data_IF_514499945088
#
_entry.id   IF_514499945088
#
_cell.length_a   1.000
_cell.length_b   1.000
_cell.length_c   1.000
_cell.angle_alpha   90.00
_cell.angle_beta   90.00
_cell.angle_gamma   90.00
#
_symmetry.space_group_name_H-M   'P 1'
#
loop_
_entity.id
_entity.type
_entity.pdbx_description
1 polymer ?
#
# COMPACT_ATOMS: atom_id res chain seq x y z
N UNK A 1 29.33 -22.08 -17.32
CA UNK A 1 27.74 -21.65 -16.96
C UNK A 1 27.55 -21.21 -15.47
N UNK A 2 27.77 -19.64 -14.76
CA UNK A 2 27.22 -19.43 -13.76
C UNK A 2 26.94 -18.44 -14.07
N UNK A 3 25.96 -17.87 -14.56
CA UNK A 3 25.15 -16.72 -14.31
C UNK A 3 23.36 -16.71 -14.12
N UNK A 4 22.91 -17.96 -14.94
CA UNK A 4 21.63 -18.03 -14.50
C UNK A 4 21.21 -18.32 -13.25
N UNK A 5 21.75 -18.42 -11.57
CA UNK A 5 20.94 -18.62 -10.52
C UNK A 5 20.77 -16.92 -9.80
N UNK A 6 22.21 -16.05 -10.51
CA UNK A 6 21.63 -14.64 -9.80
C UNK A 6 20.59 -14.03 -10.11
N UNK A 7 19.97 -14.44 -11.98
CA UNK A 7 18.94 -13.63 -12.38
C UNK A 7 17.32 -13.97 -11.70
N UNK A 8 17.01 -15.51 -11.42
CA UNK A 8 16.21 -15.80 -10.39
C UNK A 8 16.00 -15.37 -8.85
N UNK A 9 17.47 -15.06 -8.22
CA UNK A 9 17.04 -14.45 -6.74
C UNK A 9 17.10 -13.09 -6.74
N UNK A 10 17.23 -11.96 -7.82
CA UNK A 10 16.86 -10.87 -8.02
C UNK A 10 15.33 -10.66 -8.15
N UNK A 11 15.05 -11.97 -8.74
CA UNK A 11 13.07 -12.21 -8.96
C UNK A 11 12.50 -12.10 -7.31
N UNK A 12 13.34 -13.04 -6.80
CA UNK A 12 12.57 -13.24 -5.54
C UNK A 12 12.29 -11.92 -4.49
N UNK A 13 13.08 -10.95 -4.23
CA UNK A 13 13.18 -9.91 -3.77
C UNK A 13 12.49 -8.83 -4.55
N UNK A 14 12.51 -8.81 -5.81
CA UNK A 14 11.50 -7.81 -6.72
C UNK A 14 9.62 -8.92 -5.99
N UNK A 15 10.03 -9.92 -6.18
CA UNK A 15 8.94 -10.64 -5.65
C UNK A 15 8.39 -10.72 -4.14
N UNK A 16 8.89 -9.92 -3.34
CA UNK A 16 8.08 -9.54 -2.01
C UNK A 16 7.71 -8.45 -1.86
N UNK A 17 7.76 -8.10 -2.93
CA UNK A 17 6.88 -6.59 -3.41
C UNK A 17 5.70 -6.91 -4.33
N UNK A 18 5.94 -7.80 -4.98
CA UNK A 18 5.24 -8.20 -6.64
C UNK A 18 4.46 -9.15 -6.29
N UNK A 19 4.77 -9.86 -5.08
CA UNK A 19 3.93 -11.02 -4.73
C UNK A 19 2.25 -10.21 -3.92
N UNK A 20 2.61 -8.89 -3.27
CA UNK A 20 1.24 -7.90 -3.40
C UNK A 20 0.61 -7.86 -5.04
N UNK A 21 1.10 -8.14 -6.02
CA UNK A 21 0.65 -7.67 -7.61
C UNK A 21 -0.29 -8.83 -7.87
N UNK A 22 -0.78 -9.85 -6.79
CA UNK A 22 -1.70 -10.75 -7.50
C UNK A 22 -3.00 -10.34 -6.87
N UNK A 23 -3.25 -9.31 -5.95
CA UNK A 23 -5.00 -8.52 -6.13
C UNK A 23 -5.25 -8.14 -7.14
N UNK A 24 -5.20 -9.06 -8.05
CA UNK A 24 -5.64 -7.84 -9.81
C UNK A 24 -6.76 -9.00 -9.99
N UNK A 25 -7.44 -8.00 -10.24
CA UNK A 25 -9.08 -8.67 -10.99
C UNK A 25 -9.82 -9.14 -10.19
N UNK A 26 -11.16 -8.89 -9.29
CA UNK A 26 -12.15 -9.45 -9.13
C UNK A 26 -12.91 -7.82 -8.21
N UNK A 27 -13.02 -7.22 -8.67
CA UNK A 27 -14.33 -6.19 -8.74
C UNK A 27 -14.33 -5.44 -9.86
N UNK A 28 -14.39 -6.00 -11.10
CA UNK A 28 -15.22 -5.35 -12.44
C UNK A 28 -16.87 -5.38 -11.42
N UNK A 29 -16.79 -3.86 -11.86
CA UNK A 29 -18.18 -3.20 -12.19
C UNK A 29 -19.05 -3.16 -11.05
N UNK A 30 -18.89 -2.11 -10.54
CA UNK A 30 -19.99 -1.05 -9.80
C UNK A 30 -19.17 0.15 -9.58
N UNK A 31 -19.50 0.69 -11.08
CA UNK A 31 -19.96 2.21 -10.76
C UNK A 31 -21.14 2.78 -11.22
N UNK A 32 -22.08 2.47 -10.19
CA UNK A 32 -23.38 3.87 -10.50
C UNK A 32 -22.76 4.94 -10.78
N UNK A 33 -22.72 5.27 -12.27
CA UNK A 33 -23.10 6.50 -12.56
C UNK A 33 -23.83 7.56 -11.81
N UNK A 34 -24.01 7.59 -10.38
CA UNK A 34 -24.86 8.84 -9.56
C UNK A 34 -24.18 10.06 -9.93
N UNK A 35 -24.97 11.01 -10.58
CA UNK A 35 -24.81 12.25 -11.00
C UNK A 35 -24.62 12.87 -9.75
N UNK A 36 -24.42 14.46 -10.83
CA UNK A 36 -23.85 15.60 -9.60
C UNK A 36 -24.01 16.07 -7.96
N UNK A 37 -23.57 15.23 -6.94
CA UNK A 37 -24.23 15.07 -5.85
C UNK A 37 -24.03 16.90 -5.27
N UNK A 38 -25.15 17.22 -5.02
CA UNK A 38 -25.65 18.94 -4.07
C UNK A 38 -24.21 19.28 -3.35
N UNK A 39 -24.07 20.71 -3.59
CA UNK A 39 -23.28 21.58 -2.87
C UNK A 39 -23.63 21.53 -1.57
N UNK A 40 -22.85 20.93 -0.64
CA UNK A 40 -22.89 21.14 0.56
C UNK A 40 -22.33 21.83 1.48
N UNK A 41 -22.26 23.07 1.46
CA UNK A 41 -21.75 24.15 2.99
C UNK A 41 -19.77 23.56 3.38
N UNK A 42 -19.15 24.53 2.30
CA UNK A 42 -18.12 24.49 2.54
C UNK A 42 -17.43 24.03 3.85
N UNK A 43 -17.89 24.13 4.57
CA UNK A 43 -17.01 23.42 6.45
C UNK A 43 -17.15 21.86 6.31
N UNK A 44 -18.11 21.34 5.91
CA UNK A 44 -18.42 20.21 5.97
C UNK A 44 -17.65 19.04 4.88
N UNK A 45 -17.85 19.92 3.91
CA UNK A 45 -16.57 19.08 2.70
C UNK A 45 -15.28 19.34 2.99
N UNK A 46 -14.80 20.50 3.73
CA UNK A 46 -13.65 20.34 3.67
C UNK A 46 -12.89 19.78 4.91
N UNK A 47 -13.48 19.66 5.99
CA UNK A 47 -13.68 18.62 7.08
C UNK A 47 -13.35 17.33 6.72
N UNK A 48 -14.06 16.73 5.58
CA UNK A 48 -14.60 15.52 4.84
C UNK A 48 -12.66 15.32 3.89
N UNK A 49 -12.48 16.17 3.85
CA UNK A 49 -11.40 16.45 2.55
C UNK A 49 -10.30 15.74 3.53
N UNK A 50 -9.91 16.55 4.53
CA UNK A 50 -9.10 16.32 5.48
C UNK A 50 -9.22 15.45 6.23
N UNK A 51 -10.27 14.26 6.67
CA UNK A 51 -10.16 13.17 7.25
C UNK A 51 -10.05 12.16 6.00
N UNK A 52 -10.53 12.61 4.98
CA UNK A 52 -10.07 11.44 3.81
C UNK A 52 -8.06 11.58 3.10
N UNK A 53 -7.67 12.89 2.97
CA UNK A 53 -6.35 12.91 3.10
C UNK A 53 -5.49 12.43 4.32
N UNK A 54 -5.96 12.33 5.11
CA UNK A 54 -5.44 12.17 6.62
C UNK A 54 -5.26 10.60 6.99
N UNK A 55 -6.37 10.01 6.85
CA UNK A 55 -6.49 8.46 6.41
C UNK A 55 -5.75 7.77 5.68
N UNK A 56 -5.24 8.43 3.95
CA UNK A 56 -5.01 8.11 3.12
C UNK A 56 -3.25 8.24 3.33
N UNK A 57 -3.14 8.95 4.01
CA UNK A 57 -1.89 9.36 4.34
C UNK A 57 -0.99 7.92 5.60
N UNK A 58 -2.02 7.90 6.03
CA UNK A 58 -1.43 7.16 7.24
C UNK A 58 -1.67 5.68 7.30
N UNK A 59 -2.61 5.24 5.79
CA UNK A 59 -2.39 3.87 5.92
C UNK A 59 -1.31 3.37 4.51
N UNK A 60 -1.57 4.22 3.69
CA UNK A 60 -0.26 4.11 2.81
C UNK A 60 1.48 3.91 3.44
N UNK A 61 1.39 4.91 4.67
CA UNK A 61 2.67 4.90 5.07
C UNK A 61 2.64 3.32 6.26
N UNK A 62 1.45 3.11 7.15
CA UNK A 62 1.87 1.93 7.67
C UNK A 62 1.58 0.62 6.18
N UNK A 63 1.16 0.69 5.24
CA UNK A 63 1.19 0.08 4.39
C UNK A 63 2.59 -0.64 3.71
N UNK A 64 3.58 1.02 3.81
CA UNK A 64 4.92 1.03 3.19
C UNK A 64 6.17 0.51 4.12
N UNK A 65 5.39 0.57 5.83
CA UNK A 65 6.46 -0.08 6.74
C UNK A 65 6.71 -1.39 7.13
N UNK A 66 7.86 -1.92 6.68
CA UNK A 66 8.21 -3.39 6.51
C UNK A 66 9.50 -3.52 7.69
N UNK A 67 8.85 -4.04 8.78
CA UNK A 67 10.15 -4.45 9.55
C UNK A 67 10.30 -6.11 9.98
N UNK A 68 10.78 -7.22 9.08
CA UNK A 68 11.12 -8.39 9.21
C UNK A 68 11.29 -8.52 10.69
N UNK A 69 11.87 -8.23 11.78
CA UNK A 69 11.82 -8.65 12.93
C UNK A 69 10.68 -7.80 13.67
N UNK A 70 10.05 -7.45 13.38
CA UNK A 70 8.57 -6.66 13.97
C UNK A 70 6.96 -6.47 13.75
N UNK A 71 6.78 -7.62 12.02
CA UNK A 71 6.09 -7.74 11.83
C UNK A 71 4.35 -7.47 12.26
N UNK A 72 4.23 -8.36 13.02
CA UNK A 72 2.69 -8.38 13.61
C UNK A 72 1.86 -7.14 13.59
N UNK A 73 2.58 -6.52 14.99
CA UNK A 73 1.80 -4.98 14.93
C UNK A 73 1.83 -4.10 13.61
N UNK A 74 2.91 -4.18 12.69
CA UNK A 74 2.60 -3.49 11.69
C UNK A 74 1.50 -4.12 10.76
N UNK A 75 1.25 -5.41 10.40
CA UNK A 75 0.13 -6.28 9.59
C UNK A 75 -1.38 -5.48 10.67
N UNK A 76 -1.35 -5.77 12.19
CA UNK A 76 -2.37 -5.06 12.63
C UNK A 76 -2.66 -3.26 12.63
N UNK A 77 -1.90 -2.65 12.17
CA UNK A 77 -1.85 -1.80 11.70
C UNK A 77 -2.39 -0.98 10.65
N UNK A 78 -2.13 -2.02 9.62
CA UNK A 78 -2.82 -2.11 8.31
C UNK A 78 -4.35 -2.31 8.57
N UNK A 79 -4.68 -3.52 9.18
CA UNK A 79 -5.73 -4.21 9.41
C UNK A 79 -6.82 -2.95 10.28
N UNK A 80 -5.98 -2.29 11.06
CA UNK A 80 -6.88 -1.36 11.68
C UNK A 80 -7.32 -0.13 10.93
N UNK A 81 -7.42 0.22 9.54
CA UNK A 81 -7.35 1.09 8.79
C UNK A 81 -8.01 0.54 7.53
N UNK A 82 -8.61 -1.25 7.68
CA UNK A 82 -9.00 -1.47 6.41
C UNK A 82 -10.74 -2.12 6.63
N UNK A 83 -11.01 -2.19 5.71
CA UNK A 83 -12.59 -2.72 5.59
C UNK A 83 -12.56 -3.55 4.02
N UNK A 84 -13.92 -4.11 4.03
CA UNK A 84 -14.28 -4.56 2.60
C UNK A 84 -13.50 -5.66 2.08
N UNK A 85 -12.96 -5.38 0.83
CA UNK A 85 -12.11 -6.96 0.29
C UNK A 85 -11.16 -6.59 0.52
N UNK A 86 -10.36 -5.35 0.64
CA UNK A 86 -8.61 -5.78 0.73
C UNK A 86 -8.71 -5.89 2.55
N UNK A 87 -9.50 -5.39 3.40
CA UNK A 87 -9.28 -6.55 4.89
C UNK A 87 -9.19 -8.21 4.91
N UNK A 88 -9.93 -8.66 3.90
CA UNK A 88 -10.05 -9.80 3.94
C UNK A 88 -9.31 -10.60 3.00
N UNK A 89 -8.71 -9.91 1.93
CA UNK A 89 -7.23 -10.48 1.69
C UNK A 89 -5.95 -10.49 2.55
N UNK A 90 -5.77 -9.13 2.99
CA UNK A 90 -4.90 -8.76 3.53
C UNK A 90 -4.69 -10.01 4.84
N UNK A 91 -5.83 -9.89 5.43
CA UNK A 91 -5.81 -11.40 6.62
C UNK A 91 -5.43 -12.51 5.98
N UNK A 92 -6.02 -12.92 4.82
CA UNK A 92 -5.69 -14.57 4.23
C UNK A 92 -4.68 -14.24 4.14
N UNK A 93 -3.57 -13.11 3.91
CA UNK A 93 -2.24 -13.42 3.10
C UNK A 93 -1.47 -13.04 4.08
N UNK A 94 -1.75 -12.65 5.07
CA UNK A 94 -0.83 -11.92 6.28
C UNK A 94 0.36 -12.77 6.65
N UNK A 95 0.11 -14.27 6.71
CA UNK A 95 1.19 -15.25 6.63
C UNK A 95 2.35 -15.39 6.38
N UNK A 96 1.91 -15.49 5.34
CA UNK A 96 2.61 -15.36 4.15
C UNK A 96 3.61 -14.02 4.00
N UNK A 97 2.84 -12.93 4.12
CA UNK A 97 3.59 -11.79 3.87
C UNK A 97 4.61 -11.57 5.48
N UNK A 98 4.18 -12.17 6.63
CA UNK A 98 5.27 -12.20 7.41
C UNK A 98 6.44 -13.40 7.44
N UNK A 99 6.02 -14.05 6.80
CA UNK A 99 7.34 -15.17 6.11
C UNK A 99 7.89 -14.79 5.60
N UNK A 100 7.76 -13.66 4.44
CA UNK A 100 8.48 -13.41 3.29
C UNK A 100 9.28 -12.66 3.72
N UNK A 101 8.77 -11.50 4.55
CA UNK A 101 9.30 -10.35 5.13
C UNK A 101 10.74 -10.90 6.18
N UNK A 102 10.89 -11.85 6.95
CA UNK A 102 11.56 -12.74 7.57
C UNK A 102 12.50 -13.50 6.74
N UNK A 103 12.04 -14.12 5.96
CA UNK A 103 13.05 -14.89 4.46
C UNK A 103 13.87 -13.97 4.35
N UNK A 104 13.57 -12.68 3.55
CA UNK A 104 14.31 -11.61 3.09
C UNK A 104 15.40 -11.03 3.74
N UNK A 105 14.78 -10.99 4.97
CA UNK A 105 15.10 -9.88 5.94
C UNK A 105 15.11 -8.52 5.70
N UNK A 106 13.57 -8.59 5.01
CA UNK A 106 13.39 -7.29 4.89
C UNK A 106 12.81 -5.89 5.86
N UNK A 107 13.70 -5.13 5.19
CA UNK A 107 12.66 -3.47 5.99
C UNK A 107 12.47 -2.71 4.54
N UNK A 108 11.58 -1.81 5.22
CA UNK A 108 11.12 -0.86 4.23
C UNK A 108 10.23 0.42 5.32
N UNK A 109 10.54 1.47 4.50
CA UNK A 109 9.88 2.87 5.20
C UNK A 109 9.72 3.73 3.83
N UNK A 110 8.51 3.97 4.08
CA UNK A 110 7.53 4.70 3.06
C UNK A 110 8.08 6.06 3.30
N UNK A 111 7.63 6.97 2.41
CA UNK A 111 7.01 8.73 2.76
C UNK A 111 6.19 9.07 1.88
N UNK A 112 5.32 9.30 2.33
CA UNK A 112 4.39 9.98 0.91
C UNK A 112 4.46 11.31 0.37
N UNK A 113 4.46 11.74 -0.71
CA UNK A 113 5.24 12.85 -1.66
C UNK A 113 3.88 13.48 -1.87
N UNK A 114 3.17 13.35 -2.07
CA UNK A 114 1.60 13.66 -2.70
C UNK A 114 0.08 13.07 -1.90
N UNK A 115 -1.11 13.55 -2.08
CA UNK A 115 -2.35 13.28 -2.05
C UNK A 115 -3.41 14.05 -2.70
N UNK A 116 -4.15 13.05 -3.74
CA UNK A 116 -4.73 14.12 -4.10
C UNK A 116 -6.42 12.97 -4.15
N UNK A 117 -7.43 13.87 -3.84
CA UNK A 117 -8.80 13.07 -4.21
C UNK A 117 -9.41 13.36 -5.28
N UNK A 118 -9.55 11.90 -6.17
CA UNK A 118 -10.40 12.36 -7.45
C UNK A 118 -11.91 12.34 -6.88
N UNK A 119 -12.55 11.64 -6.20
CA UNK A 119 -13.65 12.09 -5.79
C UNK A 119 -13.78 11.35 -4.37
N UNK A 120 -15.11 12.22 -4.00
CA UNK A 120 -15.33 12.14 -2.49
C UNK A 120 -17.04 12.39 -2.36
N UNK A 121 -17.58 11.34 -1.67
CA UNK A 121 -19.15 11.81 -1.13
C UNK A 121 -19.51 11.49 0.24
N UNK A 122 -20.60 11.20 1.01
CA UNK A 122 -20.91 11.16 2.49
C UNK A 122 -20.18 9.85 3.39
N UNK A 123 -19.76 8.82 1.94
CA UNK A 123 -19.55 7.46 2.29
C UNK A 123 -18.49 7.01 1.60
N UNK A 124 -18.11 7.67 0.73
CA UNK A 124 -16.87 7.24 -0.30
C UNK A 124 -16.22 7.83 -0.96
N UNK A 125 -14.91 7.63 -1.17
CA UNK A 125 -13.91 8.34 -1.65
C UNK A 125 -13.15 7.57 -2.60
N UNK A 126 -12.33 8.56 -3.38
CA UNK A 126 -10.98 7.76 -4.41
C UNK A 126 -10.01 8.89 -4.07
N UNK A 127 -8.76 8.61 -3.87
CA UNK A 127 -7.60 9.15 -3.14
C UNK A 127 -6.46 8.70 -4.05
N UNK A 128 -5.61 9.35 -4.87
CA UNK A 128 -4.33 8.97 -5.50
C UNK A 128 -3.50 9.57 -4.57
N UNK A 129 -2.03 8.59 -4.06
CA UNK A 129 -1.24 8.91 -3.39
C UNK A 129 -0.04 8.42 -4.17
N UNK A 130 0.85 9.60 -4.82
CA UNK A 130 2.42 9.34 -5.05
C UNK A 130 3.25 9.39 -3.40
N UNK A 131 4.19 7.86 -3.54
CA UNK A 131 4.62 7.89 -2.18
C UNK A 131 6.34 7.06 -2.86
N UNK A 132 6.98 6.68 -2.04
CA UNK A 132 8.41 6.41 -2.19
C UNK A 132 8.79 5.85 -1.08
N UNK A 133 9.72 4.82 -1.13
CA UNK A 133 10.12 4.45 -0.21
C UNK A 133 11.49 3.65 -0.23
N UNK A 134 12.08 3.22 1.01
CA UNK A 134 13.69 2.65 1.02
C UNK A 134 13.74 1.31 1.62
N UNK A 135 14.01 0.62 0.81
CA UNK A 135 14.07 -0.81 0.82
C UNK A 135 15.45 -1.61 1.44
N UNK A 136 15.83 -2.28 2.40
CA UNK A 136 16.79 -3.42 2.30
C UNK A 136 16.18 -4.36 2.82
N UNK A 137 17.36 -5.32 2.39
CA UNK A 137 17.25 -6.55 2.64
C UNK A 137 18.46 -7.79 2.60
N UNK A 138 18.42 -8.59 2.79
CA UNK A 138 19.69 -9.74 2.91
C UNK A 138 20.35 -9.56 1.41
N UNK A 139 20.06 -9.32 0.44
CA UNK A 139 20.69 -9.41 -0.82
C UNK A 139 21.44 -8.28 -1.21
N UNK A 140 20.55 -6.92 -0.74
CA UNK A 140 20.95 -5.98 -1.14
C UNK A 140 22.65 -5.49 -0.08
N UNK A 141 22.30 -6.41 1.07
CA UNK A 141 23.47 -6.20 2.14
C UNK A 141 24.75 -7.11 1.67
N UNK A 142 24.34 -7.82 1.03
CA UNK A 142 25.32 -8.91 0.21
C UNK A 142 25.86 -8.22 -1.08
N UNK A 143 25.54 -7.04 -1.79
CA UNK A 143 25.92 -6.86 -2.95
C UNK A 143 26.62 -5.39 -2.63
N UNK A 144 26.13 -4.49 -1.05
CA UNK A 144 26.73 -3.27 -0.88
C UNK A 144 28.64 -4.38 -0.27
N UNK A 145 28.27 -5.24 0.79
CA UNK A 145 29.66 -6.09 0.77
C UNK A 145 30.75 -6.41 -0.43
N UNK A 146 29.99 -6.24 -1.36
CA UNK A 146 31.29 -6.56 -2.41
C UNK A 146 31.60 -5.23 -3.14
N UNK A 147 30.89 -4.20 -2.68
CA UNK A 147 31.26 -2.95 -3.12
C UNK A 147 30.10 -2.26 -4.01
N UNK A 148 29.08 -3.29 -4.30
CA UNK A 148 27.95 -2.40 -5.52
C UNK A 148 27.39 -1.62 -4.17
N UNK A 149 26.38 -0.61 -5.50
CA UNK A 149 25.21 0.17 -4.82
C UNK A 149 23.66 -0.22 -5.76
N UNK A 150 23.44 -1.24 -4.71
CA UNK A 150 22.14 -1.26 -5.35
C UNK A 150 21.58 -0.69 -5.23
N UNK A 151 20.26 -0.25 -5.83
CA UNK A 151 19.05 0.90 -6.14
C UNK A 151 18.40 0.15 -5.05
N UNK A 152 18.05 1.19 -3.47
CA UNK A 152 17.23 1.26 -2.37
C UNK A 152 15.86 1.73 -2.38
N UNK A 153 15.66 2.21 -3.43
CA UNK A 153 14.52 3.21 -3.43
C UNK A 153 13.56 2.84 -4.67
N UNK A 154 11.77 2.55 -3.74
CA UNK A 154 11.16 2.23 -4.79
C UNK A 154 10.35 3.56 -5.15
N UNK A 155 9.29 3.78 -6.17
CA UNK A 155 8.41 4.56 -6.09
C UNK A 155 7.35 3.98 -6.39
N UNK A 156 6.14 4.84 -5.81
CA UNK A 156 4.50 4.23 -5.76
C UNK A 156 3.69 5.11 -6.33
N UNK A 157 2.64 4.71 -7.37
CA UNK A 157 1.68 5.58 -7.58
C UNK A 157 0.25 4.53 -6.95
N UNK A 158 -0.55 5.29 -5.83
CA UNK A 158 -1.43 4.41 -5.41
C UNK A 158 -2.71 5.07 -5.81
N UNK A 159 -3.52 3.93 -6.48
CA UNK A 159 -5.13 4.55 -5.87
C UNK A 159 -5.61 3.88 -4.73
N UNK A 160 -6.86 4.15 -3.90
CA UNK A 160 -7.30 3.79 -2.67
C UNK A 160 -8.48 4.40 -3.17
N UNK A 161 -9.28 3.54 -2.31
CA UNK A 161 -10.83 3.31 -2.77
C UNK A 161 -11.12 3.35 -0.40
N UNK A 162 -11.63 4.64 -0.50
CA UNK A 162 -11.80 4.25 0.67
C UNK A 162 -13.61 4.52 0.93
N UNK A 163 -13.86 3.59 1.97
CA UNK A 163 -15.48 3.48 3.08
C UNK A 163 -15.98 4.24 3.91
N UNK A 164 -16.65 4.52 4.53
CA UNK A 164 -16.79 6.08 5.87
C UNK A 164 -17.65 4.55 6.92
N UNK A 165 -16.66 4.09 7.65
CA UNK A 165 -17.71 3.10 8.55
C UNK A 165 -17.45 3.59 10.03
N UNK A 166 -18.65 4.41 10.52
CA UNK A 166 -19.54 5.18 11.88
C UNK A 166 -18.24 6.25 10.99
N UNK A 167 -17.59 7.11 12.11
CA UNK A 167 -16.92 8.01 12.00
C UNK A 167 -15.60 8.47 11.34
N UNK A 168 -15.25 6.97 10.55
CA UNK A 168 -13.57 6.34 9.93
C UNK A 168 -13.84 6.11 8.71
N UNK A 169 -12.47 6.99 7.88
CA UNK A 169 -12.70 6.41 6.60
C UNK A 169 -11.57 5.11 6.67
N UNK A 170 -12.05 3.89 6.04
CA UNK A 170 -11.26 2.87 5.87
C UNK A 170 -11.08 2.67 4.31
N UNK A 171 -9.85 1.87 4.22
CA UNK A 171 -9.32 1.51 3.31
C UNK A 171 -10.17 0.37 2.72
N UNK A 172 -10.90 0.39 1.34
CA UNK A 172 -11.25 -0.75 1.15
C UNK A 172 -11.27 -1.11 -0.19
N UNK A 173 -10.53 -0.62 -0.90
CA UNK A 173 -9.57 -1.10 -1.79
C UNK A 173 -8.63 -0.13 -2.66
N UNK A 174 -7.03 -1.05 -2.80
CA UNK A 174 -5.55 -0.76 -2.85
C UNK A 174 -5.36 -1.08 -4.27
N UNK A 175 -4.93 -0.73 -5.04
CA UNK A 175 -4.00 -0.53 -6.62
C UNK A 175 -2.94 0.10 -6.86
N UNK A 176 -1.94 -0.42 -7.78
CA UNK A 176 -0.67 0.07 -7.58
C UNK A 176 -0.75 0.60 -9.43
N UNK A 177 -0.19 1.74 -9.32
CA UNK A 177 -0.50 1.91 -10.97
C UNK A 177 0.87 2.17 -11.73
N UNK A 178 0.80 1.50 -12.89
CA UNK A 178 2.22 0.91 -13.09
C UNK A 178 2.87 2.27 -14.63
#
# INVERSE_FOLDING_TARGET
MTSIRSRLVLGALAGVLALACVLALAARLFVPWLGPSSWTAGDDADKRQVAVTTAARKVTLAFLDVDYRDMDPRVDKVLAMATGEFKKQYQATKVNLVAAAREGESTSTGTVRSVGISDIDADAAVVFVAADSKVDNKVMRAARAKGEKPDDQRYYRFQLHFTKVGARWLLDSLEIQS
#
